data_IF_547983162913
#
_entry.id   IF_547983162913
#
_cell.length_a   1.000
_cell.length_b   1.000
_cell.length_c   1.000
_cell.angle_alpha   90.00
_cell.angle_beta   90.00
_cell.angle_gamma   90.00
#
_symmetry.space_group_name_H-M   'P 1'
#
loop_
_entity.id
_entity.type
_entity.pdbx_description
1 polymer ?
#
# COMPACT_ATOMS: atom_id res chain seq x y z
N UNK A 1 -0.33 7.01 19.61
CA UNK A 1 -0.70 5.78 18.83
C UNK A 1 0.03 5.65 17.65
N UNK A 2 0.96 4.97 17.45
CA UNK A 2 1.47 4.78 16.03
C UNK A 2 0.48 4.40 14.90
N UNK A 3 0.05 4.73 13.85
CA UNK A 3 -0.64 4.39 12.86
C UNK A 3 0.70 3.31 11.95
N UNK A 4 -0.12 1.87 11.85
CA UNK A 4 0.47 1.26 11.15
C UNK A 4 -0.42 1.31 9.38
N UNK A 5 0.00 0.75 8.49
CA UNK A 5 -0.34 0.86 7.06
C UNK A 5 -0.29 -0.81 6.97
N UNK A 6 -1.26 -1.51 6.13
CA UNK A 6 -0.77 -2.90 5.73
C UNK A 6 -1.00 -3.16 4.03
N UNK A 7 -0.04 -3.71 3.32
CA UNK A 7 0.47 -3.40 2.05
C UNK A 7 0.28 -5.47 1.49
N UNK A 8 -0.77 -5.35 1.11
CA UNK A 8 -1.08 -6.52 0.69
C UNK A 8 -1.62 -6.96 -0.95
N UNK A 9 -0.93 -7.86 -1.53
CA UNK A 9 -1.09 -8.70 -2.61
C UNK A 9 -1.31 -9.76 -2.69
N UNK A 10 -1.50 -10.77 -4.07
CA UNK A 10 -1.59 -11.62 -4.31
C UNK A 10 -0.52 -12.23 -5.02
N UNK A 11 0.61 -13.41 -4.64
CA UNK A 11 1.17 -14.07 -6.23
C UNK A 11 0.72 -15.46 -6.03
N UNK A 12 1.14 -15.76 -7.36
CA UNK A 12 0.89 -17.53 -7.07
C UNK A 12 -0.19 -17.98 -6.07
N UNK A 13 -1.21 -17.48 -6.04
CA UNK A 13 -2.58 -17.80 -4.98
C UNK A 13 -2.04 -17.95 -4.08
N UNK A 14 -1.39 -17.35 -3.66
CA UNK A 14 -1.00 -16.98 -1.91
C UNK A 14 -1.04 -15.71 -1.91
N UNK A 15 -1.65 -14.79 -0.36
CA UNK A 15 -1.55 -13.71 -0.60
C UNK A 15 -0.03 -13.25 0.90
N UNK A 16 0.50 -11.95 0.45
CA UNK A 16 0.99 -11.16 1.28
C UNK A 16 0.87 -10.25 1.82
N UNK A 17 1.70 -9.90 2.94
CA UNK A 17 0.89 -8.51 3.75
C UNK A 17 2.78 -8.91 4.36
N UNK A 18 2.90 -7.11 4.12
CA UNK A 18 3.62 -6.10 5.11
C UNK A 18 3.00 -5.18 5.57
N UNK A 19 3.50 -4.90 6.84
CA UNK A 19 3.04 -3.74 7.71
C UNK A 19 4.17 -2.77 8.26
N UNK A 20 3.70 -1.30 7.33
CA UNK A 20 4.53 -0.60 7.53
C UNK A 20 4.03 0.33 8.66
N UNK A 21 4.87 1.44 9.02
CA UNK A 21 4.64 2.31 9.97
C UNK A 21 4.40 3.82 9.37
N UNK A 22 4.87 4.22 8.13
CA UNK A 22 4.52 5.39 7.59
C UNK A 22 3.93 5.12 6.48
N UNK A 23 3.00 5.90 5.74
CA UNK A 23 2.23 5.94 4.71
C UNK A 23 3.13 5.64 3.22
N UNK A 24 4.28 6.84 3.81
CA UNK A 24 5.36 6.79 2.59
C UNK A 24 5.80 5.36 2.35
N UNK A 25 5.98 4.33 3.57
CA UNK A 25 6.36 3.45 2.92
C UNK A 25 5.51 2.39 2.49
N UNK A 26 4.85 2.61 3.40
CA UNK A 26 3.17 1.64 2.26
C UNK A 26 3.18 1.74 0.84
N UNK A 27 3.64 2.78 0.59
CA UNK A 27 3.19 3.38 -0.80
C UNK A 27 4.53 2.19 -1.53
N UNK A 28 5.99 3.38 -0.60
CA UNK A 28 6.91 2.73 -1.73
C UNK A 28 7.01 1.15 -1.71
N UNK A 29 6.40 0.49 -1.05
CA UNK A 29 6.39 -1.10 -1.22
C UNK A 29 5.47 -1.30 -1.94
N UNK A 30 4.57 -0.67 -2.37
CA UNK A 30 2.97 -1.47 -2.91
C UNK A 30 3.72 -0.77 -4.52
N UNK A 31 4.17 0.07 -5.01
CA UNK A 31 5.11 0.84 -5.82
C UNK A 31 6.20 -0.40 -6.21
N UNK A 32 6.77 -1.31 -5.18
CA UNK A 32 7.90 -1.94 -5.19
C UNK A 32 7.18 -2.86 -5.93
N UNK A 33 6.26 -3.54 -5.75
CA UNK A 33 5.48 -4.57 -6.36
C UNK A 33 4.48 -4.49 -7.08
N UNK A 34 4.76 -3.41 -7.39
CA UNK A 34 3.92 -3.22 -8.97
C UNK A 34 5.05 -3.11 -9.96
N UNK A 35 5.94 -2.66 -9.55
CA UNK A 35 7.18 -2.70 -10.83
C UNK A 35 7.39 -3.97 -11.03
N UNK A 36 7.28 -4.81 -10.06
CA UNK A 36 7.96 -6.42 -9.88
C UNK A 36 7.29 -7.12 -10.73
N UNK A 37 5.58 -7.02 -11.35
CA UNK A 37 4.77 -7.50 -12.26
C UNK A 37 4.46 -9.06 -12.12
N UNK A 38 4.53 -9.61 -10.42
CA UNK A 38 4.71 -10.84 -10.19
C UNK A 38 3.23 -10.48 -8.96
N UNK A 39 3.09 -9.39 -8.88
CA UNK A 39 1.93 -9.63 -7.83
C UNK A 39 0.22 -8.80 -8.23
N UNK A 40 -0.43 -9.03 -8.02
CA UNK A 40 -2.16 -8.58 -8.56
C UNK A 40 -2.45 -8.09 -6.98
N UNK A 41 -3.47 -7.70 -7.59
CA UNK A 41 -4.40 -6.67 -6.74
C UNK A 41 -3.96 -6.18 -4.82
N UNK A 42 -2.46 -5.22 -5.56
CA UNK A 42 -2.25 -4.54 -4.50
C UNK A 42 -2.99 -3.89 -3.98
N UNK A 43 -3.29 -3.64 -2.76
CA UNK A 43 -3.93 -2.76 -1.87
C UNK A 43 -2.99 -2.32 -0.53
N UNK A 44 -3.40 -0.69 -0.55
CA UNK A 44 -2.55 -0.46 0.92
C UNK A 44 -4.19 -0.61 1.93
N UNK A 45 -3.48 -1.01 3.27
CA UNK A 45 -4.78 -0.29 4.52
C UNK A 45 -4.19 0.32 5.12
N UNK A 46 -4.58 1.47 5.73
CA UNK A 46 -4.63 2.30 6.88
C UNK A 46 -5.26 2.06 8.26
N UNK A 47 -5.75 0.33 8.50
CA UNK A 47 -6.56 0.02 9.46
C UNK A 47 -8.08 -0.06 9.91
N UNK A 48 -8.80 0.94 8.57
CA UNK A 48 -10.25 1.20 8.42
C UNK A 48 -10.29 1.42 7.03
N UNK A 49 -9.69 1.56 6.26
CA UNK A 49 -10.15 1.34 4.53
C UNK A 49 -9.03 1.20 3.82
N UNK A 50 -9.15 0.58 2.87
CA UNK A 50 -8.03 -0.23 1.78
C UNK A 50 -8.38 0.42 0.68
N UNK A 51 -7.18 0.81 -0.19
CA UNK A 51 -6.76 1.65 -1.17
C UNK A 51 -6.29 0.86 -2.20
N UNK A 52 -6.57 1.43 -3.44
CA UNK A 52 -5.74 0.62 -4.09
C UNK A 52 -4.34 1.53 -4.56
N UNK A 53 -3.10 1.10 -5.43
CA UNK A 53 -2.13 2.15 -5.47
C UNK A 53 -2.33 4.02 -6.39
N UNK A 54 -3.02 3.55 -6.82
CA UNK A 54 -4.00 4.74 -7.49
C UNK A 54 -4.71 5.71 -6.39
N UNK A 55 -5.54 5.09 -5.76
CA UNK A 55 -6.00 5.94 -4.92
C UNK A 55 -5.24 6.13 -3.47
N UNK A 56 -4.06 5.52 -3.03
CA UNK A 56 -3.35 6.17 -2.32
C UNK A 56 -2.28 6.97 -2.54
N UNK A 57 -2.05 6.93 -4.18
CA UNK A 57 -1.37 7.90 -4.31
C UNK A 57 -1.68 9.56 -4.21
N UNK A 58 -3.39 9.50 -4.79
CA UNK A 58 -4.02 10.39 -4.22
C UNK A 58 -4.46 11.04 -3.03
N UNK A 59 -4.47 10.49 -1.97
CA UNK A 59 -4.46 9.95 -0.64
C UNK A 59 -3.08 11.01 0.09
N UNK A 60 -1.42 10.68 -0.82
CA UNK A 60 -0.76 11.43 -0.38
C UNK A 60 -0.53 12.49 -0.92
N UNK A 61 -1.07 12.62 -1.86
CA UNK A 61 -0.74 14.13 -2.87
C UNK A 61 -1.45 15.09 -2.05
N UNK A 62 -2.42 14.73 -1.35
CA UNK A 62 -3.50 15.53 -0.68
C UNK A 62 -2.59 15.89 0.98
N UNK A 63 -1.79 14.54 1.67
CA UNK A 63 -0.74 14.55 2.53
C UNK A 63 -0.08 16.11 2.59
N UNK A 64 0.19 15.73 1.00
CA UNK A 64 1.75 16.62 0.83
C UNK A 64 1.43 18.04 0.45
N UNK A 65 0.14 18.52 0.84
CA UNK A 65 -0.31 19.86 -0.24
C UNK A 65 -0.72 20.69 1.21
N UNK A 66 0.13 20.28 1.81
CA UNK A 66 0.08 21.30 3.25
C UNK A 66 0.62 22.50 2.88
#
# INVERSE_FOLDING_TARGET
>A
MPMSFVVKAYVDDHVLSVTTETAKEAFAKAVEWHVAERFTDISISDGTKSYSIAEFSSVLASFRHQ
#
